data_IF_239324721692
#
_entry.id   IF_239324721692
#
_cell.length_a   1.000
_cell.length_b   1.000
_cell.length_c   1.000
_cell.angle_alpha   90.00
_cell.angle_beta   90.00
_cell.angle_gamma   90.00
#
_symmetry.space_group_name_H-M   'P 1'
#
loop_
_entity.id
_entity.type
_entity.pdbx_description
1 polymer ?
#
# COMPACT_ATOMS: atom_id res chain seq x y z
N UNK A 1 6.33 30.22 -5.53
CA UNK A 1 5.07 30.84 -5.57
C UNK A 1 4.58 31.05 -4.26
N UNK A 2 4.15 32.05 -3.57
CA UNK A 2 3.85 32.05 -2.85
C UNK A 2 3.02 31.18 -1.39
N UNK A 3 3.49 30.79 -0.64
CA UNK A 3 2.33 29.27 0.32
C UNK A 3 1.52 30.43 0.88
N UNK A 4 0.05 30.01 1.34
CA UNK A 4 -0.88 30.76 1.76
C UNK A 4 -0.36 30.26 3.49
N UNK A 5 -0.77 31.68 4.16
CA UNK A 5 -1.19 31.89 5.47
C UNK A 5 -1.92 31.34 5.98
N UNK A 6 -2.53 30.48 5.52
CA UNK A 6 -3.73 29.76 6.39
C UNK A 6 -4.01 28.54 5.97
N UNK A 7 -4.62 27.50 6.58
CA UNK A 7 -4.78 25.89 5.90
C UNK A 7 -5.59 25.66 6.84
N UNK A 8 -6.76 24.61 6.72
CA UNK A 8 -7.42 24.05 7.71
C UNK A 8 -7.30 22.95 8.14
N UNK A 9 -5.85 22.14 7.23
CA UNK A 9 -5.14 21.28 7.15
C UNK A 9 -4.35 21.31 6.57
N UNK A 10 -2.82 20.95 7.50
CA UNK A 10 -1.51 20.92 6.56
C UNK A 10 -1.11 19.58 6.83
N UNK A 11 -0.75 18.80 5.75
CA UNK A 11 0.19 17.59 5.64
C UNK A 11 1.55 17.83 5.47
N UNK A 12 2.14 16.84 6.53
CA UNK A 12 3.62 16.90 6.44
C UNK A 12 4.39 15.56 5.95
N UNK A 13 4.94 16.38 4.52
CA UNK A 13 5.44 14.44 3.65
C UNK A 13 4.64 14.27 2.88
N UNK A 14 5.30 14.51 1.14
CA UNK A 14 4.56 14.06 -0.26
C UNK A 14 4.83 12.41 -0.20
N UNK A 15 4.99 11.76 0.48
CA UNK A 15 5.36 10.17 0.25
C UNK A 15 3.37 9.46 0.02
N UNK A 16 3.69 8.62 -0.30
CA UNK A 16 2.18 7.88 -0.64
C UNK A 16 1.13 8.21 0.07
N UNK A 17 1.29 8.28 1.61
CA UNK A 17 0.61 8.51 2.64
C UNK A 17 0.02 9.61 2.13
N UNK A 18 0.81 11.07 2.23
CA UNK A 18 0.53 12.18 2.50
C UNK A 18 -0.59 12.39 1.10
N UNK A 19 0.07 11.71 0.15
CA UNK A 19 -0.84 12.35 -1.09
C UNK A 19 -2.25 11.78 -0.71
N UNK A 20 -2.11 10.07 -0.32
CA UNK A 20 -3.83 9.77 -0.04
C UNK A 20 -4.32 10.60 0.89
N UNK A 21 -4.08 10.61 1.89
CA UNK A 21 -4.69 11.70 3.20
C UNK A 21 -4.96 13.26 2.28
N UNK A 22 -4.75 13.78 1.28
CA UNK A 22 -4.86 14.84 0.68
C UNK A 22 -5.89 14.61 -0.33
N UNK A 23 -5.87 13.41 -1.11
CA UNK A 23 -7.27 13.32 -1.90
C UNK A 23 -7.87 12.99 -0.66
N UNK A 24 -8.20 11.96 0.02
CA UNK A 24 -9.04 11.70 0.66
C UNK A 24 -10.31 12.84 1.66
N UNK A 25 -9.50 13.52 2.50
CA UNK A 25 -9.80 14.51 2.86
C UNK A 25 -10.49 15.58 1.66
N UNK A 26 -9.90 16.16 0.35
CA UNK A 26 -10.42 16.64 -0.48
C UNK A 26 -12.03 16.04 -1.11
N UNK A 27 -11.92 14.78 -1.09
CA UNK A 27 -13.13 14.34 -1.49
C UNK A 27 -14.04 14.32 -0.52
N UNK A 28 -13.88 14.08 0.46
CA UNK A 28 -14.66 14.91 1.67
C UNK A 28 -15.48 15.36 1.83
N UNK A 29 -14.83 17.11 0.88
CA UNK A 29 -15.34 18.07 0.90
C UNK A 29 -14.31 19.67 2.09
N UNK A 30 -13.69 18.54 2.52
CA UNK A 30 -12.55 19.57 3.39
C UNK A 30 -12.11 20.38 2.05
N UNK A 31 -11.49 22.45 2.86
CA UNK A 31 -10.99 23.19 1.88
C UNK A 31 -9.66 23.47 2.44
N UNK A 32 -9.35 23.97 1.87
CA UNK A 32 -7.81 25.15 2.26
C UNK A 32 -6.74 23.69 3.12
N UNK A 33 -6.61 22.76 2.04
CA UNK A 33 -5.94 21.29 2.35
C UNK A 33 -4.13 22.14 1.65
N UNK A 34 -3.38 22.17 2.55
CA UNK A 34 -1.48 22.39 1.98
C UNK A 34 -0.96 20.81 2.64
N UNK A 35 -0.47 20.71 1.57
CA UNK A 35 0.58 19.75 1.64
C UNK A 35 1.85 20.33 1.26
N UNK A 36 3.33 19.83 2.47
CA UNK A 36 4.32 20.26 2.04
C UNK A 36 5.41 19.00 2.09
N UNK A 37 6.56 18.75 1.18
CA UNK A 37 7.27 18.23 1.03
C UNK A 37 8.45 18.67 0.87
N UNK A 38 9.52 18.19 1.45
CA UNK A 38 10.70 19.15 1.67
C UNK A 38 11.64 18.37 0.65
N UNK A 39 11.48 17.79 -0.50
CA UNK A 39 12.63 17.00 -1.17
C UNK A 39 11.84 17.61 -2.43
N UNK A 40 12.59 17.68 -3.47
CA UNK A 40 12.35 17.94 -5.07
C UNK A 40 10.94 17.60 -5.51
N UNK A 41 10.78 16.38 -5.28
CA UNK A 41 9.72 15.66 -6.19
C UNK A 41 9.04 14.46 -4.80
N UNK A 42 7.70 14.37 -4.83
CA UNK A 42 6.57 13.51 -4.16
C UNK A 42 7.33 12.05 -4.10
N UNK A 43 7.23 11.15 -3.58
CA UNK A 43 7.20 9.80 -2.82
C UNK A 43 9.48 9.92 -2.70
N UNK A 44 10.01 10.76 -2.95
CA UNK A 44 11.20 10.17 -2.74
C UNK A 44 12.12 9.76 -1.41
N UNK A 45 11.36 9.77 -0.22
CA UNK A 45 11.66 9.29 0.77
C UNK A 45 11.17 7.42 0.52
N UNK A 46 10.54 6.90 1.21
CA UNK A 46 10.32 5.31 1.64
C UNK A 46 9.40 5.02 0.59
N UNK A 47 8.72 5.69 0.15
CA UNK A 47 7.87 5.69 -0.89
C UNK A 47 8.34 5.21 -2.19
N UNK A 48 9.53 6.19 -2.76
CA UNK A 48 10.11 5.53 -4.08
C UNK A 48 11.03 4.39 -3.64
N UNK A 49 11.35 4.04 -2.51
CA UNK A 49 12.88 3.27 -2.34
C UNK A 49 11.91 1.84 -2.30
N UNK A 50 10.84 1.34 -2.24
CA UNK A 50 10.46 0.15 -1.42
C UNK A 50 10.24 -0.59 -2.88
N UNK A 51 9.89 -1.87 -2.75
CA UNK A 51 9.65 -2.70 -3.87
C UNK A 51 8.42 -3.01 -4.36
N UNK A 52 7.07 -2.50 -4.02
CA UNK A 52 5.71 -2.41 -4.52
C UNK A 52 4.93 -3.32 -4.29
N UNK A 53 5.32 -4.38 -3.24
CA UNK A 53 4.61 -5.17 -2.59
C UNK A 53 3.24 -5.02 -2.33
N UNK A 54 2.17 -5.26 -2.66
CA UNK A 54 0.73 -5.32 -2.47
C UNK A 54 0.28 -6.89 -1.38
N UNK A 55 -0.11 -6.95 -0.48
CA UNK A 55 -1.07 -7.84 -0.39
C UNK A 55 -2.06 -8.05 1.25
N UNK A 56 -3.16 -9.10 1.24
CA UNK A 56 -3.71 -9.51 2.08
C UNK A 56 -2.98 -9.96 3.35
N UNK A 57 -2.09 -10.99 3.15
CA UNK A 57 -1.53 -11.95 4.08
C UNK A 57 -0.90 -11.49 5.31
N UNK A 58 -1.87 -10.34 6.11
CA UNK A 58 -1.18 -9.86 7.31
C UNK A 58 -1.18 -10.69 8.70
N UNK A 59 -0.98 -10.27 10.00
CA UNK A 59 -1.10 -11.35 11.12
C UNK A 59 -2.02 -10.56 11.74
N UNK A 60 -2.51 -9.16 11.59
CA UNK A 60 -3.47 -8.85 12.13
C UNK A 60 -4.75 -8.15 11.59
N UNK A 61 -6.19 -8.08 12.60
CA UNK A 61 -7.28 -8.16 11.80
C UNK A 61 -7.32 -6.62 11.29
N UNK A 62 -7.01 -5.57 11.78
CA UNK A 62 -6.48 -4.33 11.10
C UNK A 62 -5.95 -4.15 9.68
N UNK A 63 -4.82 -4.87 9.84
CA UNK A 63 -3.93 -4.99 9.11
C UNK A 63 -4.73 -5.87 7.61
N UNK A 64 -5.14 -6.90 7.63
CA UNK A 64 -5.96 -7.52 6.58
C UNK A 64 -7.49 -6.53 6.32
N UNK A 65 -8.07 -5.92 6.96
CA UNK A 65 -9.10 -4.66 6.71
C UNK A 65 -9.00 -3.88 5.92
N UNK A 66 -7.50 -2.97 6.04
CA UNK A 66 -6.94 -2.10 5.79
C UNK A 66 -6.31 -2.99 4.17
N UNK A 67 -5.75 -3.68 4.06
CA UNK A 67 -5.56 -4.13 2.90
C UNK A 67 -6.64 -4.76 1.89
N UNK A 68 -7.84 -4.70 2.55
CA UNK A 68 -9.16 -5.40 1.85
C UNK A 68 -9.28 -3.95 0.89
N UNK A 69 -9.53 -2.76 1.87
CA UNK A 69 -9.86 -1.50 0.78
C UNK A 69 -8.73 -0.89 0.26
N UNK A 70 -7.43 -1.16 0.54
CA UNK A 70 -6.58 -0.87 -0.14
C UNK A 70 -6.14 -1.39 -1.47
N UNK A 71 -6.18 -2.69 -1.37
CA UNK A 71 -6.04 -3.31 -2.88
C UNK A 71 -7.62 -3.57 -4.02
N UNK A 72 -8.36 -3.05 -3.15
CA UNK A 72 -9.40 -2.75 -4.38
C UNK A 72 -9.38 -1.23 -4.77
N UNK A 73 -8.84 -0.71 -3.84
CA UNK A 73 -8.34 0.53 -4.44
C UNK A 73 -7.43 0.89 -5.32
N UNK A 74 -6.36 -0.08 -5.57
CA UNK A 74 -5.06 -0.30 -6.53
C UNK A 74 -5.52 -1.04 -7.60
N UNK A 75 -6.89 -2.24 -7.39
CA UNK A 75 -6.96 -2.47 -8.33
C UNK A 75 -7.91 -1.72 -9.21
N UNK A 76 -8.83 -0.67 -9.30
CA UNK A 76 -9.26 0.39 -9.74
C UNK A 76 -8.93 1.85 -10.17
N UNK A 77 -7.55 1.79 -9.42
CA UNK A 77 -7.06 2.80 -9.83
C UNK A 77 -6.61 3.91 -10.86
N UNK A 78 -6.68 3.32 -12.06
CA UNK A 78 -7.29 3.53 -13.35
C UNK A 78 -8.28 4.60 -13.58
N UNK A 79 -9.08 3.91 -12.73
CA UNK A 79 -10.70 4.00 -13.56
C UNK A 79 -11.11 5.03 -12.37
N UNK A 80 -10.09 5.53 -11.25
CA UNK A 80 -10.77 6.45 -9.80
C UNK A 80 -9.65 7.71 -10.06
N UNK A 81 -8.77 7.59 -10.81
CA UNK A 81 -7.77 8.59 -10.83
C UNK A 81 -7.03 8.79 -12.21
N UNK A 82 -7.61 7.61 -13.24
CA UNK A 82 -6.69 8.06 -14.75
C UNK A 82 -5.48 8.17 -14.95
N UNK A 83 -4.55 6.71 -14.36
CA UNK A 83 -3.32 6.76 -13.77
C UNK A 83 -3.48 5.17 -13.78
N UNK A 84 -2.75 4.31 -14.02
CA UNK A 84 -2.23 3.05 -13.79
C UNK A 84 -1.46 2.95 -12.71
N UNK A 85 -2.14 2.38 -11.70
CA UNK A 85 -0.91 1.86 -10.17
C UNK A 85 0.18 0.84 -10.90
N UNK A 86 0.05 0.52 -11.98
CA UNK A 86 1.08 -0.71 -12.22
C UNK A 86 0.76 -2.39 -11.68
N UNK A 87 -0.72 -2.69 -11.14
CA UNK A 87 -0.71 -3.96 -10.37
C UNK A 87 -0.85 -4.92 -11.29
N UNK A 88 -0.16 -5.70 -10.78
CA UNK A 88 0.61 -7.23 -10.77
C UNK A 88 0.06 -7.95 -10.42
N UNK A 89 -1.14 -8.73 -10.52
CA UNK A 89 -1.94 -10.04 -9.25
C UNK A 89 -0.85 -10.89 -9.20
N UNK A 90 0.33 -11.16 -9.28
CA UNK A 90 0.79 -12.49 -9.49
C UNK A 90 1.32 -13.29 -8.48
N UNK A 91 0.84 -12.94 -7.64
CA UNK A 91 0.63 -13.59 -5.63
C UNK A 91 2.15 -12.90 -4.80
N UNK A 92 1.93 -13.42 -3.56
CA UNK A 92 2.81 -13.43 -2.63
C UNK A 92 2.58 -14.93 -2.09
N UNK A 93 4.51 -15.49 -2.15
CA UNK A 93 4.55 -16.90 -1.04
C UNK A 93 5.78 -16.70 -0.17
N UNK A 94 4.89 -16.87 1.29
CA UNK A 94 5.98 -17.14 2.06
C UNK A 94 6.29 -18.25 2.54
N UNK A 95 7.23 -18.48 2.75
CA UNK A 95 7.74 -20.04 2.83
C UNK A 95 8.50 -20.23 4.20
N UNK A 96 8.34 -21.21 5.11
CA UNK A 96 7.85 -21.66 6.38
C UNK A 96 8.77 -23.03 6.46
N UNK A 97 9.27 -22.28 7.68
CA UNK A 97 10.55 -23.20 7.62
C UNK A 97 10.66 -23.59 9.62
N UNK A 98 9.80 -23.61 10.11
CA UNK A 98 9.25 -24.52 11.14
C UNK A 98 8.09 -24.22 12.00
N UNK A 99 7.45 -25.24 12.40
CA UNK A 99 6.41 -25.54 13.00
C UNK A 99 5.46 -24.33 13.39
N UNK A 100 6.38 -23.76 14.50
CA UNK A 100 5.65 -22.83 15.01
C UNK A 100 5.38 -21.62 13.55
N UNK A 101 5.98 -21.20 12.99
CA UNK A 101 5.67 -20.27 11.65
C UNK A 101 4.43 -20.79 11.40
N UNK A 102 4.56 -22.76 11.02
CA UNK A 102 3.56 -23.24 9.92
C UNK A 102 1.89 -23.06 10.90
N UNK A 103 2.00 -23.09 12.60
CA UNK A 103 0.85 -22.87 13.22
C UNK A 103 0.46 -21.29 13.27
N UNK A 104 1.46 -20.55 13.48
CA UNK A 104 0.99 -18.95 13.16
C UNK A 104 0.32 -18.69 12.15
N UNK A 105 0.60 -19.05 11.12
CA UNK A 105 0.29 -18.28 9.67
C UNK A 105 -0.70 -19.28 9.24
N UNK A 106 -0.97 -20.47 9.44
CA UNK A 106 -2.81 -21.25 10.01
C UNK A 106 -3.55 -20.80 10.61
N UNK A 107 -3.35 -20.01 11.62
CA UNK A 107 -4.15 -19.28 12.47
C UNK A 107 -4.47 -17.68 11.74
N UNK A 108 -3.30 -17.47 11.30
CA UNK A 108 -3.50 -16.22 10.33
C UNK A 108 -4.68 -16.24 9.06
N UNK A 109 -4.43 -17.48 7.92
CA UNK A 109 -5.26 -17.53 6.93
C UNK A 109 -6.94 -17.72 7.51
N UNK A 110 -6.76 -18.69 8.74
CA UNK A 110 -8.34 -18.73 9.66
C UNK A 110 -8.72 -16.82 9.23
N UNK A 111 -8.03 -16.34 10.04
CA UNK A 111 -8.52 -15.38 10.17
C UNK A 111 -8.72 -14.48 9.29
N UNK A 112 -7.85 -14.45 8.28
CA UNK A 112 -8.06 -13.94 6.44
C UNK A 112 -9.29 -14.48 6.28
N UNK A 113 -9.10 -16.12 5.95
CA UNK A 113 -10.81 -16.40 5.53
C UNK A 113 -12.12 -15.84 6.29
N UNK A 114 -11.73 -15.78 7.11
CA UNK A 114 -13.28 -15.17 8.07
C UNK A 114 -13.46 -13.67 7.63
N UNK A 115 -12.34 -12.91 7.45
CA UNK A 115 -12.61 -11.41 6.36
C UNK A 115 -13.08 -11.35 5.27
N UNK A 116 -13.03 -12.55 4.51
CA UNK A 116 -13.20 -12.39 2.79
C UNK A 116 -12.37 -12.55 2.30
N UNK A 117 -10.69 -12.78 2.92
CA UNK A 117 -10.11 -13.15 1.85
C UNK A 117 -9.62 -14.73 1.80
N UNK A 118 -10.98 -15.23 1.00
CA UNK A 118 -11.24 -16.68 0.45
C UNK A 118 -10.07 -17.55 -0.10
N UNK A 119 -9.11 -16.50 -1.17
CA UNK A 119 -7.77 -16.82 -2.24
C UNK A 119 -6.58 -17.20 -1.43
N UNK A 120 -6.47 -17.06 -0.20
CA UNK A 120 -5.34 -17.19 0.56
C UNK A 120 -5.43 -18.37 0.94
N UNK A 121 -4.07 -19.43 0.60
CA UNK A 121 -4.11 -20.65 1.14
C UNK A 121 -2.85 -21.31 1.63
N UNK A 122 -2.86 -22.39 2.19
CA UNK A 122 -1.54 -23.13 3.03
C UNK A 122 -1.08 -24.25 1.63
N UNK A 123 0.05 -24.11 0.93
CA UNK A 123 0.69 -25.00 0.20
C UNK A 123 1.58 -25.79 0.83
N UNK A 124 1.46 -27.04 0.38
CA UNK A 124 2.32 -27.78 0.93
C UNK A 124 3.82 -27.57 -0.07
N UNK A 125 4.85 -28.35 0.19
CA UNK A 125 5.84 -28.57 -0.18
C UNK A 125 6.06 -28.92 -1.82
N UNK A 126 5.08 -29.66 -2.33
CA UNK A 126 5.03 -30.37 -3.59
C UNK A 126 4.17 -29.22 -4.90
N UNK A 127 3.24 -28.52 -3.89
CA UNK A 127 1.93 -27.42 -4.22
C UNK A 127 3.36 -25.82 -4.25
N UNK A 128 4.12 -25.91 -3.64
CA UNK A 128 5.27 -24.84 -3.81
C UNK A 128 6.21 -25.02 -5.01
N UNK A 129 6.76 -26.37 -5.20
CA UNK A 129 7.29 -27.08 -6.39
C UNK A 129 6.87 -26.76 -7.27
N UNK A 130 5.22 -27.01 -7.58
CA UNK A 130 4.54 -26.62 -8.63
C UNK A 130 4.23 -25.37 -9.22
N UNK A 131 3.90 -24.67 -8.66
CA UNK A 131 3.63 -23.26 -8.80
C UNK A 131 5.08 -22.38 -8.58
N UNK A 132 6.36 -22.26 -7.92
CA UNK A 132 7.45 -21.81 -8.08
C UNK A 132 9.22 -22.65 -8.11
N UNK A 133 8.75 -23.48 -9.65
CA UNK A 133 9.73 -24.13 -9.40
C UNK A 133 11.45 -24.22 -9.17
N UNK A 134 11.72 -22.83 -9.63
CA UNK A 134 12.82 -22.41 -9.22
C UNK A 134 13.37 -22.20 -7.52
N UNK A 135 12.37 -22.78 -6.68
CA UNK A 135 12.28 -22.17 -5.11
C UNK A 135 13.61 -23.47 -4.65
N UNK A 136 14.75 -23.41 -3.62
CA UNK A 136 15.01 -24.67 -2.98
C UNK A 136 13.78 -24.96 -1.53
N UNK A 137 13.58 -25.82 -1.90
CA UNK A 137 12.82 -26.81 -0.81
C UNK A 137 13.54 -27.23 0.05
N UNK A 138 14.65 -27.51 0.38
CA UNK A 138 15.11 -28.08 1.81
C UNK A 138 14.85 -27.37 2.81
N UNK A 139 14.35 -27.91 3.90
CA UNK A 139 14.07 -27.70 5.03
C UNK A 139 13.02 -26.68 4.94
N UNK A 140 11.97 -26.38 4.37
CA UNK A 140 10.78 -25.84 3.97
C UNK A 140 9.86 -26.67 4.25
N UNK A 141 8.92 -26.58 5.14
CA UNK A 141 7.60 -27.34 5.58
C UNK A 141 6.39 -27.32 5.04
N UNK A 142 6.50 -26.12 4.55
CA UNK A 142 5.16 -25.51 3.71
C UNK A 142 5.20 -23.64 3.33
N UNK A 143 4.30 -23.56 3.08
CA UNK A 143 3.94 -21.51 2.89
C UNK A 143 2.42 -21.27 2.52
N UNK A 144 2.40 -20.37 2.85
CA UNK A 144 0.51 -19.12 1.74
C UNK A 144 1.13 -18.69 1.18
N UNK A 145 -0.04 -18.91 0.04
CA UNK A 145 0.42 -17.91 -0.72
C UNK A 145 -1.37 -17.05 -1.19
N UNK A 146 -1.18 -16.04 -1.64
CA UNK A 146 -2.79 -15.71 -1.84
C UNK A 146 -2.59 -14.72 -3.41
N UNK A 147 -3.15 -15.54 -4.67
CA UNK A 147 -3.08 -15.31 -5.81
C UNK A 147 -3.61 -13.38 -6.33
N UNK A 148 -3.82 -13.42 -5.36
CA UNK A 148 -4.53 -11.55 -5.52
C UNK A 148 -3.54 -10.70 -4.66
N UNK A 149 -2.44 -11.12 -3.74
CA UNK A 149 -1.45 -10.16 -3.85
C UNK A 149 -0.31 -9.95 -5.13
N UNK A 150 0.32 -9.07 -5.20
CA UNK A 150 1.50 -8.64 -6.00
C UNK A 150 1.94 -7.46 -5.93
N UNK A 151 2.14 -7.62 -7.38
CA UNK A 151 2.76 -5.83 -7.27
C UNK A 151 2.21 -4.50 -7.91
N UNK A 152 2.56 -3.30 -6.70
CA UNK A 152 2.09 -1.87 -7.59
C UNK A 152 3.54 -1.18 -7.58
N UNK A 153 3.01 0.05 -8.94
CA UNK A 153 3.98 0.76 -8.83
C UNK A 153 4.15 1.96 -8.03
N UNK A 154 4.85 2.23 -6.88
CA UNK A 154 4.72 3.26 -5.98
C UNK A 154 4.56 4.70 -6.10
N UNK A 155 5.47 4.81 -7.48
CA UNK A 155 5.51 6.30 -7.90
C UNK A 155 3.84 6.66 -8.64
N UNK A 156 3.24 5.36 -9.42
CA UNK A 156 2.09 6.31 -10.17
C UNK A 156 0.82 6.11 -9.29
N UNK A 157 1.22 5.45 -7.94
CA UNK A 157 0.12 5.54 -7.24
C UNK A 157 0.05 6.82 -6.00
N UNK A 158 1.50 7.58 -6.54
CA UNK A 158 1.87 8.84 -5.49
C UNK A 158 1.31 9.67 -5.88
N UNK A 159 1.46 9.70 -7.40
CA UNK A 159 1.25 10.99 -8.35
C UNK A 159 -0.30 10.85 -8.46
N UNK A 160 -1.11 9.64 -8.84
CA UNK A 160 -2.32 9.37 -9.11
C UNK A 160 -3.40 10.31 -7.74
N UNK A 161 -2.70 9.89 -6.58
CA UNK A 161 -3.31 10.35 -5.30
C UNK A 161 -3.26 11.91 -5.36
N UNK A 162 -1.74 12.35 -5.66
CA UNK A 162 -1.48 13.97 -5.53
C UNK A 162 -2.24 14.49 -6.78
N UNK A 163 -2.42 14.11 -7.91
CA UNK A 163 -3.15 14.86 -8.79
C UNK A 163 -4.70 14.73 -8.52
N UNK A 164 -4.97 13.77 -8.49
CA UNK A 164 -6.56 13.68 -7.75
C UNK A 164 -6.70 14.92 -6.43
N UNK A 165 -5.90 15.00 -5.57
CA UNK A 165 -5.83 15.96 -4.58
C UNK A 165 -5.96 17.71 -4.86
N UNK A 166 -4.87 17.62 -6.04
CA UNK A 166 -4.55 19.12 -6.77
C UNK A 166 -6.23 19.30 -7.57
N UNK A 167 -7.01 18.14 -8.31
CA UNK A 167 -7.84 18.42 -9.28
C UNK A 167 -9.02 19.20 -8.15
N UNK A 168 -9.05 18.38 -6.90
CA UNK A 168 -10.59 18.93 -5.25
C UNK A 168 -9.69 19.88 -4.96
N UNK A 169 -8.34 21.07 -5.29
CA UNK A 169 -8.16 22.19 -4.87
C UNK A 169 -7.17 22.25 -3.91
N UNK A 170 -6.64 20.90 -3.64
CA UNK A 170 -5.96 20.47 -2.49
C UNK A 170 -4.56 21.18 -3.05
N UNK A 171 -3.51 22.27 -2.72
CA UNK A 171 -1.77 22.83 -2.69
C UNK A 171 -1.39 22.16 -2.05
N UNK A 172 0.15 21.72 -3.32
CA UNK A 172 1.13 20.79 -2.59
C UNK A 172 2.40 21.26 -3.18
N UNK A 173 2.93 21.54 -2.36
CA UNK A 173 4.54 22.29 -2.46
C UNK A 173 5.47 21.69 -1.86
N UNK A 174 6.85 21.56 -2.60
CA UNK A 174 7.80 20.90 -2.62
C UNK A 174 8.58 21.27 -2.22
N UNK A 175 9.79 21.26 -2.00
CA UNK A 175 11.24 21.67 -1.72
C UNK A 175 10.76 22.58 -0.47
N UNK A 176 9.88 22.39 0.16
CA UNK A 176 9.15 23.48 1.24
C UNK A 176 9.62 22.23 2.37
N UNK A 177 10.35 22.41 3.67
CA UNK A 177 10.59 21.90 4.67
C UNK A 177 9.79 22.83 5.98
N UNK A 178 9.58 21.58 6.41
CA UNK A 178 9.24 22.82 8.08
C UNK A 178 10.10 22.31 8.95
N UNK A 179 9.86 23.56 9.57
CA UNK A 179 11.34 23.62 10.45
C UNK A 179 10.85 23.28 12.00
N UNK A 180 9.47 23.38 12.36
CA UNK A 180 8.91 23.83 13.53
C UNK A 180 6.96 23.76 13.53
N UNK A 181 6.59 23.26 14.51
CA UNK A 181 5.59 23.66 15.06
C UNK A 181 5.76 24.00 16.26
N UNK A 182 4.46 25.08 16.67
CA UNK A 182 3.96 26.29 17.83
C UNK A 182 2.34 25.95 17.86
N UNK A 183 2.31 25.36 19.21
CA UNK A 183 0.89 24.85 19.76
C UNK A 183 0.20 26.05 20.64
#
# INVERSE_FOLDING_TARGET
MTLPKTADSVIIGGGCMGASVAHYLAERGAQKILLLEREKFLGMGSTGRNAGGVRHQFSTEVNVRLSIFSLDVIARFEELFGISAGYHPIGYLFLLTTPGEVAEFKSNLAMQNRLGVTRAQFLSPDEIARLVPRVNLDGIIGGTFCPSDGLADPNSVTQGYARAARQLGAQIETETTVTGIQL
#
